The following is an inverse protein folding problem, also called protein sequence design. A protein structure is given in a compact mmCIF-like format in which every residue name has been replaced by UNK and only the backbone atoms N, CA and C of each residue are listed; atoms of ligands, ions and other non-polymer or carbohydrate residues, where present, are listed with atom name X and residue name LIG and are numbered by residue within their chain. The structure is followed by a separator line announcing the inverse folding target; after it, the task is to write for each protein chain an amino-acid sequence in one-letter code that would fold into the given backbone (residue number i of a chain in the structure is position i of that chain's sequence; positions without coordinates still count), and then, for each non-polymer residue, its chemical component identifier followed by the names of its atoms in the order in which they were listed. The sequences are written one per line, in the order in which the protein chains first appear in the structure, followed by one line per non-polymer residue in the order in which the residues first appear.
data_IF_063213769838
#
_entry.id   IF_063213769838
#
_cell.length_a   1.000
_cell.length_b   1.000
_cell.length_c   1.000
_cell.angle_alpha   90.00
_cell.angle_beta   90.00
_cell.angle_gamma   90.00
#
_symmetry.space_group_name_H-M   'P 1'
#
loop_
_entity.id
_entity.type
_entity.pdbx_description
1 polymer ?
#
# COMPACT_ATOMS: atom_id res chain seq x y z
N UNK A 1 79.30 16.78 16.74
CA UNK A 1 79.69 16.99 15.30
C UNK A 1 79.55 16.02 14.32
N UNK A 2 79.06 15.99 13.53
CA UNK A 2 78.89 15.05 12.66
C UNK A 2 78.03 13.36 12.57
N UNK A 3 76.59 13.49 12.41
CA UNK A 3 75.80 12.50 10.92
C UNK A 3 76.23 11.16 11.15
N UNK A 4 75.46 10.15 11.47
CA UNK A 4 74.82 9.58 10.49
C UNK A 4 73.77 8.34 10.66
N UNK A 5 73.03 8.78 10.00
CA UNK A 5 71.47 8.18 9.59
C UNK A 5 71.25 6.79 8.97
N UNK A 6 71.40 5.87 9.39
CA UNK A 6 71.65 4.40 8.69
C UNK A 6 69.66 4.22 8.57
N UNK A 7 69.33 4.40 7.45
CA UNK A 7 67.59 4.01 6.94
C UNK A 7 67.83 2.51 6.62
N UNK A 8 67.37 1.91 7.48
CA UNK A 8 66.53 0.35 7.50
C UNK A 8 65.46 0.14 6.94
N UNK A 9 64.66 -0.19 5.86
CA UNK A 9 63.51 -0.23 5.17
C UNK A 9 63.34 -1.70 6.03
N UNK A 10 62.13 -2.33 6.23
CA UNK A 10 61.30 -3.13 6.19
C UNK A 10 60.55 -3.30 7.63
N UNK A 11 59.38 -3.47 7.09
CA UNK A 11 58.31 -4.20 6.68
C UNK A 11 57.41 -3.80 6.75
N UNK A 12 56.12 -3.84 5.74
CA UNK A 12 55.02 -3.39 5.67
C UNK A 12 54.10 -4.69 6.29
N UNK A 13 53.83 -4.65 7.49
CA UNK A 13 53.21 -5.84 8.07
C UNK A 13 51.42 -5.87 7.78
N UNK A 14 51.39 -5.78 6.76
CA UNK A 14 49.44 -5.87 6.27
C UNK A 14 49.17 -6.77 7.24
N UNK A 15 48.33 -6.34 8.41
CA UNK A 15 47.24 -7.25 8.95
C UNK A 15 46.43 -7.68 8.22
N UNK A 16 46.36 -8.37 7.38
CA UNK A 16 45.06 -9.45 7.16
C UNK A 16 44.49 -10.42 8.00
N UNK A 17 44.24 -9.65 8.90
CA UNK A 17 42.98 -10.49 9.77
C UNK A 17 42.16 -11.40 8.68
N UNK A 18 42.37 -12.29 8.43
CA UNK A 18 41.43 -13.51 7.82
C UNK A 18 40.54 -13.45 8.61
N UNK A 19 39.12 -12.96 8.16
CA UNK A 19 37.63 -12.97 8.48
C UNK A 19 37.59 -14.19 8.02
N UNK A 20 37.79 -15.24 8.56
CA UNK A 20 36.76 -16.69 7.80
C UNK A 20 35.13 -16.50 6.99
N UNK A 21 34.96 -15.73 6.54
CA UNK A 21 33.93 -15.24 5.83
C UNK A 21 33.01 -17.00 5.27
N UNK A 22 32.87 -17.62 6.63
CA UNK A 22 31.87 -18.52 6.35
C UNK A 22 30.57 -18.76 5.55
N UNK A 23 30.41 -18.66 4.00
CA UNK A 23 29.58 -18.58 3.06
C UNK A 23 28.56 -19.12 3.63
N UNK A 24 27.72 -18.92 4.75
CA UNK A 24 26.30 -19.20 4.96
C UNK A 24 25.30 -19.21 3.98
N UNK A 25 25.27 -20.45 3.30
CA UNK A 25 24.21 -20.42 2.08
C UNK A 25 22.65 -20.56 2.60
N UNK A 26 22.56 -19.47 2.46
CA UNK A 26 21.06 -19.25 2.55
C UNK A 26 20.52 -19.93 1.67
N UNK A 27 19.64 -21.20 2.16
CA UNK A 27 18.77 -22.23 1.47
C UNK A 27 16.86 -21.10 1.71
N UNK A 28 17.30 -20.70 0.82
CA UNK A 28 15.82 -19.85 0.62
C UNK A 28 14.82 -20.55 -0.44
N UNK A 29 14.81 -22.20 0.91
CA UNK A 29 13.69 -22.84 0.60
C UNK A 29 11.80 -21.58 0.62
N UNK A 30 11.59 -22.18 -0.65
CA UNK A 30 9.87 -21.86 -0.56
C UNK A 30 9.89 -19.62 -1.69
N UNK A 31 11.04 -19.96 -2.42
CA UNK A 31 10.04 -18.90 -3.74
C UNK A 31 8.60 -19.46 -4.05
N UNK A 32 7.49 -19.25 -3.05
CA UNK A 32 6.02 -19.08 -3.60
C UNK A 32 6.49 -18.32 -5.15
N UNK A 33 6.04 -18.66 -6.00
CA UNK A 33 6.41 -18.46 -7.71
C UNK A 33 5.17 -17.53 -7.55
N UNK A 34 5.79 -16.05 -7.12
CA UNK A 34 4.72 -14.76 -7.27
C UNK A 34 4.93 -14.64 -8.69
N UNK A 35 3.95 -15.30 -9.23
CA UNK A 35 3.95 -14.83 -10.62
C UNK A 35 3.09 -12.98 -10.78
N UNK A 36 3.71 -12.28 -10.55
CA UNK A 36 3.33 -10.66 -10.43
C UNK A 36 2.84 -10.99 -12.53
N UNK A 37 1.46 -10.72 -12.49
CA UNK A 37 1.06 -10.74 -13.51
C UNK A 37 0.67 -9.17 -13.93
N UNK A 38 2.17 -8.93 -14.72
CA UNK A 38 2.79 -7.36 -14.72
C UNK A 38 1.93 -6.81 -15.94
N UNK A 39 0.48 -7.48 -16.24
CA UNK A 39 -0.17 -6.22 -16.63
C UNK A 39 -0.23 -5.14 -16.25
N UNK A 40 0.27 -4.04 -16.27
CA UNK A 40 0.16 -2.51 -15.94
C UNK A 40 -0.54 -2.35 -15.04
N UNK A 41 -0.18 -1.66 -13.97
CA UNK A 41 -0.39 -1.03 -13.21
C UNK A 41 -2.00 -0.04 -13.25
N UNK A 42 -2.92 -0.43 -12.85
CA UNK A 42 -4.09 0.57 -12.98
C UNK A 42 -4.31 1.78 -12.64
N UNK A 43 -4.48 2.52 -13.43
CA UNK A 43 -4.04 4.21 -13.60
C UNK A 43 -5.21 4.82 -12.54
N UNK A 44 -4.75 5.22 -11.59
CA UNK A 44 -5.76 5.70 -10.51
C UNK A 44 -6.85 6.79 -11.22
N UNK A 45 -5.76 7.79 -11.73
CA UNK A 45 -7.11 8.87 -12.70
C UNK A 45 -8.36 8.96 -13.51
N UNK A 46 -7.86 7.39 -13.95
CA UNK A 46 -8.98 6.31 -15.08
C UNK A 46 -10.21 5.91 -14.44
N UNK A 47 -10.56 5.82 -13.29
CA UNK A 47 -11.15 5.10 -12.38
C UNK A 47 -12.27 6.14 -11.07
N UNK A 48 -13.58 5.92 -11.51
CA UNK A 48 -14.06 6.52 -10.61
C UNK A 48 -14.38 5.49 -8.92
N UNK A 49 -14.82 6.14 -7.74
CA UNK A 49 -15.22 5.45 -6.63
C UNK A 49 -15.56 3.82 -6.92
N UNK A 50 -16.87 3.40 -7.65
CA UNK A 50 -17.72 2.09 -7.83
C UNK A 50 -16.53 1.31 -8.93
N UNK A 51 -16.04 1.63 -9.70
CA UNK A 51 -15.09 1.50 -10.91
C UNK A 51 -13.55 0.79 -9.72
N UNK A 52 -13.28 1.97 -8.31
CA UNK A 52 -12.00 1.37 -8.01
C UNK A 52 -12.11 0.14 -6.91
N UNK A 53 -13.23 0.31 -6.57
CA UNK A 53 -13.64 -0.94 -5.28
C UNK A 53 -14.06 -2.21 -6.41
N UNK A 54 -14.93 -2.34 -7.49
CA UNK A 54 -15.15 -3.18 -8.34
C UNK A 54 -14.20 -3.68 -8.50
N UNK A 55 -12.57 -3.30 -8.75
CA UNK A 55 -11.72 -3.81 -9.19
C UNK A 55 -10.64 -4.56 -8.21
N UNK A 56 -10.82 -3.99 -7.01
CA UNK A 56 -10.55 -4.46 -5.61
C UNK A 56 -11.45 -5.72 -5.45
N UNK A 57 -12.74 -5.96 -5.57
CA UNK A 57 -13.62 -6.74 -5.42
C UNK A 57 -13.04 -8.09 -6.56
N UNK A 58 -13.16 -7.70 -7.65
CA UNK A 58 -13.09 -8.57 -8.82
C UNK A 58 -12.22 -9.43 -8.92
N UNK A 59 -10.68 -8.88 -8.24
CA UNK A 59 -9.16 -9.40 -7.94
C UNK A 59 -9.32 -10.08 -6.97
N UNK A 60 -10.31 -10.37 -6.01
CA UNK A 60 -9.87 -10.83 -4.71
C UNK A 60 -10.10 -12.22 -4.74
N UNK A 61 -9.15 -12.95 -4.18
CA UNK A 61 -9.58 -14.22 -4.09
C UNK A 61 -9.09 -15.10 -2.39
N UNK A 62 -10.44 -15.71 -2.11
CA UNK A 62 -10.38 -15.62 -0.51
C UNK A 62 -8.86 -17.02 -0.33
N UNK A 63 -8.41 -17.70 -1.14
CA UNK A 63 -7.42 -19.44 -1.30
C UNK A 63 -6.12 -18.06 -1.36
N UNK A 64 -6.05 -17.10 -1.73
CA UNK A 64 -4.74 -16.32 -1.56
C UNK A 64 -4.22 -15.77 -0.47
N UNK A 65 -3.16 -16.06 -0.33
CA UNK A 65 -2.60 -15.04 0.97
C UNK A 65 -2.03 -13.83 1.07
N UNK A 66 -2.29 -13.24 -0.69
CA UNK A 66 -1.85 -11.97 -0.91
C UNK A 66 -2.90 -11.36 -1.79
N UNK A 67 -3.79 -10.42 -1.23
CA UNK A 67 -5.00 -9.50 -1.96
C UNK A 67 -5.02 -8.74 -2.47
N UNK A 68 -4.17 -8.16 -3.07
CA UNK A 68 -4.08 -6.41 -3.48
C UNK A 68 -3.75 -6.16 -4.89
N UNK A 69 -4.50 -4.61 -5.27
CA UNK A 69 -4.26 -4.21 -6.61
C UNK A 69 -3.43 -2.83 -6.92
N UNK A 70 -2.49 -3.50 -8.00
CA UNK A 70 -1.41 -2.29 -7.92
C UNK A 70 -1.80 -0.93 -8.71
N UNK A 71 -1.64 0.13 -7.83
CA UNK A 71 -2.32 1.11 -8.72
C UNK A 71 -0.97 2.10 -9.07
N UNK A 72 -1.26 3.13 -9.82
CA UNK A 72 0.34 3.58 -10.24
C UNK A 72 -0.93 5.49 -10.44
N UNK A 73 0.07 6.31 -10.28
CA UNK A 73 -0.31 7.74 -10.18
C UNK A 73 -1.07 8.18 -8.80
N UNK A 74 -1.25 9.44 -8.68
CA UNK A 74 -1.90 9.87 -7.60
C UNK A 74 -3.31 10.09 -7.94
N UNK A 75 -4.65 9.95 -6.40
CA UNK A 75 -5.68 9.94 -6.46
C UNK A 75 -5.69 11.67 -6.78
N UNK A 76 -6.65 12.05 -8.60
CA UNK A 76 -7.35 13.64 -8.59
C UNK A 76 -7.87 14.38 -7.27
N UNK A 77 -7.64 15.63 -7.24
CA UNK A 77 -8.32 16.30 -5.93
C UNK A 77 -9.60 16.32 -5.68
N UNK A 78 -10.76 16.12 -7.24
CA UNK A 78 -11.96 15.83 -6.93
C UNK A 78 -12.18 14.20 -6.99
N UNK A 79 -11.16 13.19 -6.69
CA UNK A 79 -11.14 12.13 -6.89
C UNK A 79 -12.89 11.05 -6.73
N UNK A 80 -13.73 12.06 -5.47
CA UNK A 80 -15.19 11.88 -5.20
C UNK A 80 -15.83 12.82 -5.25
N UNK A 81 -17.00 12.16 -6.04
CA UNK A 81 -17.83 12.99 -7.12
C UNK A 81 -19.24 12.96 -6.50
N UNK A 82 -20.10 14.07 -6.43
CA UNK A 82 -21.13 13.80 -5.82
C UNK A 82 -21.86 12.70 -6.31
N UNK A 83 -21.89 12.51 -7.37
CA UNK A 83 -22.08 10.73 -8.21
C UNK A 83 -21.95 9.75 -7.41
N UNK A 84 -21.05 9.77 -6.83
CA UNK A 84 -20.55 8.90 -6.07
C UNK A 84 -20.93 8.28 -4.71
N UNK A 85 -21.38 9.43 -3.98
CA UNK A 85 -22.10 9.53 -2.93
C UNK A 85 -23.08 8.31 -2.16
N UNK A 86 -24.14 8.54 -3.20
CA UNK A 86 -24.93 6.92 -3.18
C UNK A 86 -24.44 5.87 -3.12
N UNK A 87 -23.60 5.54 -3.93
CA UNK A 87 -22.91 4.00 -4.13
C UNK A 87 -22.27 4.10 -2.92
N UNK A 88 -21.53 4.78 -2.05
CA UNK A 88 -20.66 4.59 -1.09
C UNK A 88 -21.50 4.72 -0.18
N UNK A 89 -22.25 5.10 0.13
CA UNK A 89 -23.41 4.96 1.51
C UNK A 89 -23.43 3.89 1.41
N UNK A 90 -24.46 3.36 0.40
CA UNK A 90 -24.90 2.25 0.23
C UNK A 90 -24.03 0.97 0.69
N UNK A 91 -22.76 1.49 0.62
CA UNK A 91 -21.77 0.57 0.78
C UNK A 91 -20.67 0.22 2.11
N UNK A 92 -21.27 1.47 3.12
CA UNK A 92 -20.54 1.94 3.76
C UNK A 92 -20.40 0.72 5.16
N UNK A 93 -21.41 -0.01 5.34
CA UNK A 93 -21.36 -1.13 6.37
C UNK A 93 -20.85 -2.49 5.77
N UNK A 94 -20.43 -2.84 4.48
CA UNK A 94 -19.83 -3.73 3.85
C UNK A 94 -18.80 -4.45 4.55
N UNK A 95 -18.65 -5.55 5.20
CA UNK A 95 -17.78 -6.42 5.41
C UNK A 95 -17.40 -7.25 4.47
N UNK A 96 -17.70 -7.11 3.59
CA UNK A 96 -17.31 -7.79 2.10
C UNK A 96 -15.72 -7.61 1.75
N UNK A 97 -15.00 -8.36 2.31
CA UNK A 97 -13.34 -8.89 1.87
C UNK A 97 -13.30 -8.53 0.51
N UNK A 98 -12.40 -7.43 0.27
CA UNK A 98 -11.92 -7.23 -0.96
C UNK A 98 -10.12 -7.31 -0.68
N UNK A 99 -9.37 -6.74 -2.31
CA UNK A 99 -8.23 -6.58 -2.05
C UNK A 99 -8.04 -5.49 -1.76
N UNK A 100 -6.44 -5.22 -0.87
CA UNK A 100 -5.82 -3.90 -0.65
C UNK A 100 -5.26 -3.21 -1.79
N UNK A 101 -5.41 -1.94 -1.48
CA UNK A 101 -4.62 -0.55 -2.29
C UNK A 101 -3.06 -1.31 -1.85
N UNK A 102 -2.12 -1.14 -3.02
CA UNK A 102 -0.81 -1.17 -3.21
C UNK A 102 -0.40 -0.57 -4.33
N UNK A 103 0.16 1.40 -3.67
CA UNK A 103 0.95 1.97 -5.04
C UNK A 103 2.50 1.50 -5.14
N UNK A 104 3.01 1.57 -6.68
CA UNK A 104 3.39 1.04 -7.31
C UNK A 104 4.88 1.34 -6.92
N UNK A 105 5.19 2.39 -5.80
CA UNK A 105 6.45 2.23 -5.27
C UNK A 105 6.15 2.23 -3.97
N UNK A 106 4.93 1.29 -3.56
CA UNK A 106 5.28 0.53 -2.24
C UNK A 106 6.36 -0.90 -2.12
N UNK A 107 7.32 -0.51 -1.45
CA UNK A 107 8.19 -1.35 -1.10
C UNK A 107 7.95 -2.48 0.23
N UNK A 108 6.73 -2.26 0.56
CA UNK A 108 5.68 -3.11 1.90
C UNK A 108 4.64 -3.91 1.34
N UNK A 109 4.51 -5.24 1.05
CA UNK A 109 3.63 -5.97 0.59
C UNK A 109 2.75 -6.49 1.99
N UNK A 110 1.11 -6.07 2.31
CA UNK A 110 0.55 -6.30 3.14
C UNK A 110 -0.16 -7.76 3.41
N UNK A 111 -0.08 -9.02 3.85
CA UNK A 111 -0.99 -9.95 3.90
C UNK A 111 -2.77 -9.57 3.66
N UNK A 112 -2.98 -8.90 4.90
CA UNK A 112 -4.31 -8.05 5.25
C UNK A 112 -5.24 -8.05 4.05
N UNK A 113 -6.60 -8.31 4.55
CA UNK A 113 -7.47 -8.30 3.36
C UNK A 113 -8.11 -6.43 3.84
N UNK A 114 -8.86 -5.74 2.78
CA UNK A 114 -9.26 -4.66 2.92
C UNK A 114 -11.40 -5.15 2.85
N UNK A 115 -11.84 -4.18 3.40
CA UNK A 115 -13.02 -4.50 3.45
C UNK A 115 -14.21 -3.11 2.26
N UNK A 116 -14.87 -3.57 1.78
CA UNK A 116 -15.54 -2.69 0.86
C UNK A 116 -15.75 -1.24 1.52
N UNK A 117 -16.43 -1.90 3.05
CA UNK A 117 -17.04 -0.33 3.46
C UNK A 117 -15.98 0.19 4.05
N UNK A 118 -14.66 -0.59 4.25
CA UNK A 118 -13.46 0.38 4.99
C UNK A 118 -12.81 1.33 3.86
N UNK A 119 -13.39 1.08 2.18
CA UNK A 119 -12.65 1.92 1.10
C UNK A 119 -13.99 2.67 1.81
N UNK A 120 -15.05 2.58 1.40
CA UNK A 120 -16.25 3.67 1.23
C UNK A 120 -16.23 4.73 2.52
N UNK A 121 -15.69 4.40 3.92
CA UNK A 121 -15.36 5.54 4.82
C UNK A 121 -14.75 6.07 4.21
N UNK A 122 -13.00 5.95 3.91
CA UNK A 122 -12.03 6.70 3.71
C UNK A 122 -12.66 8.09 2.38
N UNK A 123 -13.27 7.04 1.83
CA UNK A 123 -13.89 7.90 0.07
C UNK A 123 -14.28 9.04 0.70
N UNK A 124 -16.05 8.32 1.48
CA UNK A 124 -16.69 9.29 2.33
C UNK A 124 -16.15 10.85 2.77
N UNK A 125 -15.38 10.00 4.13
CA UNK A 125 -14.17 11.19 4.90
C UNK A 125 -13.33 11.87 3.19
N UNK A 126 -13.09 11.80 2.74
CA UNK A 126 -12.36 12.85 1.94
C UNK A 126 -12.93 13.60 1.35
N UNK A 127 -14.02 13.38 0.73
CA UNK A 127 -14.88 14.12 0.49
C UNK A 127 -15.83 15.03 1.29
N UNK A 128 -16.10 14.39 2.49
CA UNK A 128 -16.82 15.19 3.40
C UNK A 128 -15.56 16.26 4.09
N UNK A 129 -14.41 16.24 4.61
CA UNK A 129 -13.23 17.08 4.87
C UNK A 129 -12.53 18.01 3.71
N UNK A 130 -13.09 18.01 2.31
CA UNK A 130 -12.38 18.45 0.87
C UNK A 130 -11.13 18.18 0.81
N UNK A 131 -11.17 16.98 1.39
CA UNK A 131 -9.07 16.76 1.24
C UNK A 131 -8.94 15.76 0.02
N UNK A 132 -7.64 15.80 -0.73
CA UNK A 132 -7.21 15.16 -1.59
C UNK A 132 -7.14 13.62 -1.23
N UNK A 133 -7.83 12.12 -1.79
CA UNK A 133 -7.74 11.30 -0.84
C UNK A 133 -6.21 10.80 -1.26
N UNK A 134 -5.88 9.92 0.05
CA UNK A 134 -4.90 9.59 0.27
C UNK A 134 -4.56 8.11 0.93
N UNK A 135 -4.50 7.42 0.27
CA UNK A 135 -4.23 5.61 1.05
C UNK A 135 -2.34 5.31 1.26
N UNK A 136 -1.96 6.05 1.18
CA UNK A 136 0.06 5.99 1.38
C UNK A 136 0.13 4.96 0.27
N UNK A 137 1.01 4.54 0.79
CA UNK A 137 1.77 3.24 -0.25
C UNK A 137 1.24 2.06 -0.47
N UNK A 138 0.84 1.59 0.64
CA UNK A 138 -0.60 0.26 0.92
C UNK A 138 -1.56 0.53 2.03
N UNK A 139 -2.64 -0.05 1.76
CA UNK A 139 -3.64 0.28 2.64
C UNK A 139 -4.81 -1.30 2.41
N UNK A 140 -5.37 -1.04 3.76
CA UNK A 140 -6.43 -2.20 3.39
C UNK A 140 -7.06 -1.79 4.36
N UNK A 141 -7.85 -0.79 4.02
CA UNK A 141 -8.99 -0.58 4.92
C UNK A 141 -10.20 -1.13 5.73
N UNK A 142 -10.23 -1.12 6.78
CA UNK A 142 -11.73 -1.81 7.82
C UNK A 142 -12.86 -0.82 7.89
N UNK A 143 -13.94 -1.65 8.39
CA UNK A 143 -15.11 -0.76 8.50
C UNK A 143 -14.47 -0.30 10.38
N UNK A 144 -15.19 1.33 10.67
CA UNK A 144 -15.12 1.45 11.67
C UNK A 144 -16.82 2.12 11.87
N UNK A 145 -17.21 1.31 13.07
CA UNK A 145 -18.69 1.52 13.49
C UNK A 145 -18.62 3.08 13.87
N UNK A 146 -17.77 3.84 14.69
CA UNK A 146 -18.00 5.22 14.52
C UNK A 146 -18.04 6.08 13.73
N UNK A 147 -16.65 5.78 12.72
CA UNK A 147 -16.99 6.78 11.62
C UNK A 147 -18.68 6.93 10.39
N UNK A 148 -18.74 5.77 10.41
CA UNK A 148 -19.96 5.23 10.10
C UNK A 148 -21.16 5.92 10.27
N UNK A 149 -21.12 5.61 11.93
CA UNK A 149 -22.29 6.48 12.24
C UNK A 149 -21.97 7.96 11.97
N UNK A 150 -21.08 8.49 12.23
CA UNK A 150 -21.20 10.34 11.80
C UNK A 150 -21.01 10.83 10.37
N UNK A 151 -20.88 9.40 9.27
CA UNK A 151 -21.25 9.64 7.52
C UNK A 151 -22.54 9.44 7.95
N UNK A 152 -23.06 8.36 7.99
CA UNK A 152 -24.76 8.20 7.95
C UNK A 152 -25.59 9.62 8.68
N UNK A 153 -24.83 9.84 9.80
CA UNK A 153 -25.50 11.62 10.16
C UNK A 153 -25.26 12.53 9.46
N UNK A 154 -24.36 12.71 8.94
CA UNK A 154 -24.23 13.88 7.79
C UNK A 154 -24.74 13.56 6.72
N UNK A 155 -25.36 12.15 6.25
CA UNK A 155 -25.51 12.24 4.96
C UNK A 155 -27.28 12.54 4.82
N UNK A 156 -27.75 11.83 5.93
CA UNK A 156 -29.26 12.58 6.57
C UNK A 156 -29.49 14.12 6.84
N UNK A 157 -28.79 14.94 6.96
CA UNK A 157 -28.80 16.13 7.29
C UNK A 157 -28.13 16.81 6.05
N UNK A 158 -27.84 16.19 4.63
CA UNK A 158 -27.31 16.87 3.34
C UNK A 158 -28.44 16.62 2.95
N UNK A 159 -29.32 15.18 2.71
CA UNK A 159 -30.51 14.90 2.21
C UNK A 159 -32.08 15.73 2.38
N UNK A 160 -31.79 16.39 3.50
CA UNK A 160 -32.91 16.97 4.18
C UNK A 160 -32.60 18.50 4.15
N UNK A 161 -31.63 18.77 2.80
CA UNK A 161 -31.35 20.44 2.39
C UNK A 161 -32.03 20.61 0.79
#
# INVERSE_FOLDING_TARGET
MKRKIIYTILSFGIFVLSSCFEKSKIQANNTTKFTLNSKSATIIKDLDAKKFIDLCLKNYKEDRKLNFVVFSGDFPQDFITKQDIEYLVANIDSKQKCCGYMHIFSSYISSDNAEVGGFAILFLKSYIEKKQLNLGLNSNPKIDKKEILIIKNWYKNEMQK
#
